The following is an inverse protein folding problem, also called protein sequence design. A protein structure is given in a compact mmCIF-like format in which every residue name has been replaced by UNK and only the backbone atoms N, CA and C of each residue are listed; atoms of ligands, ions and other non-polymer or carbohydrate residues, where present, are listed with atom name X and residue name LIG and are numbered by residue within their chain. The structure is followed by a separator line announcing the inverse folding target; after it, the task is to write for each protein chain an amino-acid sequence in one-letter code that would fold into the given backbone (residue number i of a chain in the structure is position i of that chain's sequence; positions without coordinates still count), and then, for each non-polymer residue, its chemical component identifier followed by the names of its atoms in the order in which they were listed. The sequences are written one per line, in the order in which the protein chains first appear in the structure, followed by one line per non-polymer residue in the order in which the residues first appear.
data_IF_292265831988
#
_entry.id   IF_292265831988
#
_cell.length_a   1.000
_cell.length_b   1.000
_cell.length_c   1.000
_cell.angle_alpha   90.00
_cell.angle_beta   90.00
_cell.angle_gamma   90.00
#
_symmetry.space_group_name_H-M   'P 1'
#
loop_
_entity.id
_entity.type
_entity.pdbx_description
1 polymer ?
#
# COMPACT_ATOMS: atom_id res chain seq x y z
N UNK A 1 44.32 1.63 -6.09
CA UNK A 1 43.38 1.42 -5.97
C UNK A 1 42.72 1.07 -5.67
N UNK A 2 42.74 0.95 -5.66
CA UNK A 2 41.38 0.33 -4.71
C UNK A 2 40.82 -0.15 -4.20
N UNK A 3 40.60 -0.82 -3.71
CA UNK A 3 40.01 -1.27 -3.06
C UNK A 3 38.61 -0.71 -3.07
N UNK A 4 38.34 0.49 -3.38
CA UNK A 4 37.27 0.58 -3.81
C UNK A 4 36.18 -0.22 -4.52
N UNK A 5 36.95 -1.12 -5.39
CA UNK A 5 36.21 -1.97 -6.15
C UNK A 5 35.08 -2.93 -5.65
N UNK A 6 35.14 -3.57 -4.34
CA UNK A 6 34.68 -4.22 -3.52
C UNK A 6 33.36 -3.83 -3.21
N UNK A 7 33.23 -2.75 -3.53
CA UNK A 7 31.62 -1.84 -2.87
C UNK A 7 31.05 -2.13 -4.11
N UNK A 8 31.25 -2.02 -5.14
CA UNK A 8 30.99 -1.48 -6.03
C UNK A 8 30.30 -2.87 -6.61
N UNK A 9 31.06 -4.24 -6.43
CA UNK A 9 30.13 -5.91 -6.15
C UNK A 9 28.89 -5.98 -5.65
N UNK A 10 28.58 -5.02 -4.31
CA UNK A 10 27.51 -5.87 -3.26
C UNK A 10 26.42 -4.23 -4.13
N UNK A 11 26.48 -3.81 -4.83
CA UNK A 11 25.06 -3.08 -5.12
C UNK A 11 24.40 -4.05 -6.42
N UNK A 12 25.19 -5.16 -6.76
CA UNK A 12 24.60 -5.65 -8.43
C UNK A 12 23.31 -6.48 -7.33
N UNK A 13 22.41 -6.58 -7.72
CA UNK A 13 21.34 -6.93 -8.05
C UNK A 13 19.75 -6.12 -7.87
N UNK A 14 18.39 -6.76 -7.76
CA UNK A 14 17.18 -6.32 -7.60
C UNK A 14 17.37 -4.86 -6.93
N UNK A 15 16.87 -4.21 -6.84
CA UNK A 15 16.31 -2.32 -6.12
C UNK A 15 14.81 -2.32 -6.45
N UNK A 16 14.41 -1.82 -5.24
CA UNK A 16 12.88 -1.52 -5.37
C UNK A 16 12.91 0.43 -5.02
N UNK A 17 12.06 0.73 -5.52
CA UNK A 17 12.08 2.61 -5.44
C UNK A 17 10.59 2.44 -5.51
N UNK A 18 9.82 2.91 -4.69
CA UNK A 18 8.80 3.56 -4.96
C UNK A 18 8.61 4.85 -5.13
N UNK A 19 7.64 5.28 -6.14
CA UNK A 19 7.11 6.84 -6.21
C UNK A 19 6.56 7.39 -5.06
N UNK A 20 5.76 7.20 -4.54
CA UNK A 20 4.96 7.41 -3.37
C UNK A 20 5.22 5.98 -1.59
N UNK A 21 5.27 6.32 -0.97
CA UNK A 21 5.38 5.11 0.42
C UNK A 21 3.96 5.99 1.11
N UNK A 22 3.25 6.63 1.17
CA UNK A 22 1.69 7.06 1.89
C UNK A 22 0.63 7.32 0.73
N UNK A 23 -0.84 6.87 1.01
CA UNK A 23 -1.61 7.16 -0.21
C UNK A 23 -2.34 8.06 0.96
N UNK A 24 -2.90 8.81 0.56
CA UNK A 24 -4.09 9.39 1.06
C UNK A 24 -5.09 9.61 0.26
N UNK A 25 -6.02 8.76 1.43
CA UNK A 25 -7.24 8.84 0.18
C UNK A 25 -8.27 10.09 0.51
N UNK A 26 -7.75 10.93 1.55
CA UNK A 26 -8.43 12.09 2.03
C UNK A 26 -10.16 12.00 2.82
N UNK A 27 -11.05 12.69 2.67
CA UNK A 27 -11.86 12.35 3.48
C UNK A 27 -12.89 11.73 1.81
N UNK A 28 -13.37 10.47 2.59
CA UNK A 28 -14.15 9.80 1.29
C UNK A 28 -15.52 8.84 2.32
N UNK A 29 -16.58 8.75 1.31
CA UNK A 29 -17.57 8.74 2.03
C UNK A 29 -17.99 7.10 1.94
N UNK A 30 -18.55 6.57 3.10
CA UNK A 30 -18.69 5.21 3.45
C UNK A 30 -19.53 4.16 2.66
N UNK A 31 -18.58 3.03 2.10
CA UNK A 31 -18.20 2.24 0.70
C UNK A 31 -17.76 3.23 -0.43
N UNK A 32 -17.31 4.42 -0.01
CA UNK A 32 -16.22 4.70 -1.42
C UNK A 32 -15.18 3.92 -2.23
N UNK A 33 -14.75 4.39 -2.95
CA UNK A 33 -13.75 3.36 -3.58
C UNK A 33 -12.64 3.09 -2.83
N UNK A 34 -12.46 1.68 -2.56
CA UNK A 34 -11.78 1.33 -1.72
C UNK A 34 -9.94 0.98 -2.73
N UNK A 35 -9.87 1.58 -3.66
CA UNK A 35 -8.62 1.48 -4.63
C UNK A 35 -7.92 2.20 -3.98
N UNK A 36 -6.29 2.02 -4.03
CA UNK A 36 -5.07 2.85 -4.57
C UNK A 36 -4.14 1.76 -4.94
N UNK A 37 -3.25 2.30 -5.63
CA UNK A 37 -1.93 1.73 -5.83
C UNK A 37 -0.85 2.22 -5.71
N UNK A 38 0.49 1.59 -5.37
CA UNK A 38 2.00 2.22 -5.12
C UNK A 38 2.86 1.97 -6.63
N UNK A 39 3.24 3.07 -7.10
CA UNK A 39 4.10 2.55 -8.13
C UNK A 39 5.50 2.20 -8.19
N UNK A 40 6.19 0.93 -7.94
CA UNK A 40 7.36 0.78 -8.23
C UNK A 40 8.05 0.56 -9.37
N UNK A 41 9.13 0.63 -9.59
CA UNK A 41 10.51 0.93 -10.39
C UNK A 41 11.57 -0.01 -9.85
N UNK A 42 12.09 -1.09 -10.42
CA UNK A 42 13.38 -1.82 -10.42
C UNK A 42 14.46 -1.10 -10.78
N UNK A 43 15.06 -0.63 -9.78
CA UNK A 43 16.21 0.63 -10.16
C UNK A 43 17.56 -0.31 -10.02
N UNK A 44 17.36 -1.63 -10.14
CA UNK A 44 18.36 -2.63 -9.90
C UNK A 44 18.99 -2.71 -11.41
N UNK A 45 20.05 -4.14 -11.26
CA UNK A 45 20.48 -4.62 -12.88
C UNK A 45 20.28 -6.14 -12.83
N UNK A 46 19.21 -6.70 -11.94
CA UNK A 46 18.50 -7.74 -12.04
C UNK A 46 16.97 -7.76 -11.69
N UNK A 47 16.32 -9.00 -12.15
CA UNK A 47 14.97 -8.84 -11.92
C UNK A 47 14.39 -8.44 -10.40
N UNK A 48 13.30 -7.96 -10.59
CA UNK A 48 12.88 -8.34 -9.22
C UNK A 48 11.81 -8.96 -8.95
N UNK A 49 12.13 -9.30 -7.74
CA UNK A 49 10.64 -10.59 -7.20
C UNK A 49 9.95 -9.98 -6.38
N UNK A 50 8.45 -9.47 -6.40
CA UNK A 50 8.23 -9.27 -5.03
C UNK A 50 7.30 -10.92 -5.07
N UNK A 51 7.77 -10.99 -3.54
CA UNK A 51 6.95 -12.52 -2.77
C UNK A 51 6.18 -12.58 -2.03
N UNK A 52 6.01 -11.41 -1.46
CA UNK A 52 4.63 -11.22 -0.52
C UNK A 52 4.11 -9.92 -0.55
N UNK A 53 3.09 -9.48 0.34
CA UNK A 53 2.56 -8.09 0.35
C UNK A 53 1.26 -8.33 1.60
N UNK A 54 1.42 -7.59 2.73
CA UNK A 54 0.17 -7.87 3.73
C UNK A 54 0.24 -6.80 3.99
N UNK A 55 -1.21 -6.56 4.35
CA UNK A 55 -1.68 -5.54 5.15
C UNK A 55 -1.93 -5.65 6.61
N UNK A 56 -1.71 -4.46 7.36
CA UNK A 56 -1.38 -4.42 8.67
C UNK A 56 -3.09 -5.28 9.48
N UNK A 57 -3.67 -5.29 8.37
CA UNK A 57 -5.12 -5.95 9.06
C UNK A 57 -5.56 -6.60 7.89
N UNK A 58 -7.10 -7.53 8.20
CA UNK A 58 -7.48 -8.21 6.92
C UNK A 58 -8.60 -6.82 6.76
N UNK A 59 -8.74 -6.01 6.88
CA UNK A 59 -9.23 -4.74 5.51
C UNK A 59 -8.28 -3.80 4.75
N UNK A 60 -7.01 -4.24 4.76
CA UNK A 60 -6.40 -3.97 3.30
C UNK A 60 -5.67 -5.60 2.93
N UNK A 61 -5.87 -5.20 1.75
CA UNK A 61 -5.80 -6.64 0.94
C UNK A 61 -4.80 -5.75 -0.22
N UNK A 62 -3.22 -6.08 0.05
CA UNK A 62 -2.71 -6.00 -1.34
C UNK A 62 -2.60 -7.29 -2.76
N UNK A 63 -2.67 -6.69 -3.60
CA UNK A 63 -2.41 -7.33 -4.72
C UNK A 63 -1.17 -7.17 -5.31
N UNK A 64 -0.04 -7.86 -5.71
CA UNK A 64 1.26 -7.76 -6.28
C UNK A 64 1.67 -8.37 -7.78
N UNK A 65 1.89 -8.13 -8.51
CA UNK A 65 2.37 -8.79 -9.79
C UNK A 65 3.52 -10.27 -9.49
N UNK A 66 3.16 -11.33 -10.18
CA UNK A 66 3.56 -12.47 -9.80
C UNK A 66 4.62 -12.91 -10.51
N UNK A 67 5.10 -12.19 -11.68
CA UNK A 67 6.06 -12.03 -12.60
C UNK A 67 7.43 -11.25 -12.29
N UNK A 68 8.40 -11.65 -12.57
CA UNK A 68 9.53 -10.67 -12.38
C UNK A 68 9.72 -9.28 -13.24
N UNK A 69 9.72 -8.56 -12.70
CA UNK A 69 9.87 -7.09 -13.10
C UNK A 69 11.53 -7.05 -13.41
N UNK A 70 11.52 -6.26 -14.68
CA UNK A 70 12.85 -6.56 -15.23
C UNK A 70 13.32 -5.13 -14.91
N UNK A 71 14.78 -5.20 -15.21
CA UNK A 71 15.65 -3.81 -14.60
C UNK A 71 14.84 -3.04 -15.51
N UNK A 72 14.66 -1.90 -14.23
CA UNK A 72 14.41 -0.21 -15.28
C UNK A 72 12.89 -0.18 -15.48
N UNK A 73 12.30 -1.73 -14.96
CA UNK A 73 10.70 -1.70 -15.51
C UNK A 73 9.72 -1.43 -14.21
N UNK A 74 8.68 -0.11 -14.76
CA UNK A 74 7.53 -0.29 -13.50
C UNK A 74 6.77 -1.51 -13.40
N UNK A 75 6.22 -1.58 -12.07
CA UNK A 75 5.44 -1.90 -11.36
C UNK A 75 4.44 -1.49 -10.81
N UNK A 76 2.63 -2.02 -10.17
CA UNK A 76 2.25 -1.53 -9.51
C UNK A 76 1.85 -2.83 -8.45
N UNK A 77 1.71 -1.97 -7.23
CA UNK A 77 1.15 -2.87 -5.86
C UNK A 77 -0.10 -2.24 -5.89
N UNK A 78 -1.17 -3.33 -5.97
CA UNK A 78 -2.83 -2.69 -5.69
C UNK A 78 -3.37 -2.88 -4.48
N UNK A 79 -3.90 -2.00 -3.88
CA UNK A 79 -4.30 -2.10 -2.05
C UNK A 79 -5.67 -1.46 -2.49
N UNK A 80 -6.88 -2.38 -1.67
CA UNK A 80 -7.82 -2.09 -1.24
C UNK A 80 -8.29 -2.30 0.05
N UNK A 81 -8.98 -1.01 0.30
CA UNK A 81 -9.05 -0.38 1.57
C UNK A 81 -10.76 -0.83 2.20
N UNK A 82 -10.97 -1.62 3.07
CA UNK A 82 -12.55 -1.61 3.21
C UNK A 82 -13.17 -0.31 3.94
N UNK A 83 -13.78 0.33 2.98
CA UNK A 83 -14.64 1.39 3.09
C UNK A 83 -15.54 1.15 3.97
N UNK A 84 -16.41 0.42 3.97
CA UNK A 84 -16.72 0.51 5.35
C UNK A 84 -17.09 0.39 6.54
N UNK A 85 -15.84 0.63 6.97
CA UNK A 85 -15.29 1.20 8.34
C UNK A 85 -15.18 2.61 8.38
N UNK A 86 -16.00 3.30 9.21
CA UNK A 86 -15.87 4.58 9.30
C UNK A 86 -14.80 5.08 10.25
N UNK A 87 -14.18 6.24 9.81
CA UNK A 87 -13.36 6.83 11.22
C UNK A 87 -11.95 6.69 10.26
N UNK A 88 -10.88 7.17 10.95
CA UNK A 88 -9.43 7.53 10.16
C UNK A 88 -9.25 5.94 9.90
N UNK A 89 -8.51 6.29 8.75
CA UNK A 89 -7.71 4.84 7.84
C UNK A 89 -6.09 5.44 8.43
N UNK A 90 -5.77 4.28 9.07
CA UNK A 90 -3.94 4.63 9.33
C UNK A 90 -3.28 2.96 8.96
N UNK A 91 -3.50 2.91 8.03
CA UNK A 91 -3.09 1.34 8.18
C UNK A 91 -1.61 1.46 7.14
N UNK A 92 -0.68 -0.10 6.80
CA UNK A 92 0.51 -0.03 6.11
C UNK A 92 0.09 -1.20 5.64
N UNK A 93 1.19 -1.35 4.81
CA UNK A 93 0.94 -2.62 3.37
C UNK A 93 2.88 -2.97 3.60
N UNK A 94 3.36 -4.05 3.99
CA UNK A 94 4.50 -4.60 4.20
C UNK A 94 4.82 -5.54 3.00
N UNK A 95 5.66 -5.22 1.88
CA UNK A 95 6.25 -5.47 0.57
C UNK A 95 7.58 -6.61 0.57
N UNK A 96 7.33 -8.05 0.69
CA UNK A 96 8.67 -8.42 0.50
C UNK A 96 8.90 -8.87 -0.31
N UNK A 97 10.37 -8.88 -1.47
CA UNK A 97 10.69 -8.71 -1.92
C UNK A 97 12.31 -9.57 -2.34
N UNK A 98 13.17 -9.46 -3.23
CA UNK A 98 14.41 -10.07 -3.17
C UNK A 98 15.52 -8.90 -3.59
N UNK A 99 14.61 -7.31 -3.17
CA UNK A 99 15.12 -5.92 -3.49
C UNK A 99 16.39 -5.93 -2.30
N UNK A 100 17.56 -5.76 -2.93
CA UNK A 100 18.84 -5.78 -2.08
C UNK A 100 18.76 -4.63 -1.25
N UNK A 101 18.24 -3.32 -1.22
CA UNK A 101 18.10 -2.20 -0.83
C UNK A 101 16.75 -2.38 0.20
N UNK A 102 15.97 -3.03 0.04
CA UNK A 102 15.30 -3.06 0.76
C UNK A 102 13.99 -4.27 0.18
N UNK A 103 14.77 -5.28 1.46
CA UNK A 103 14.05 -6.56 1.21
C UNK A 103 12.47 -6.21 1.99
N UNK A 104 12.02 -5.66 2.59
CA UNK A 104 10.91 -5.63 3.63
C UNK A 104 10.49 -4.06 3.07
N UNK A 105 9.60 -3.58 2.49
CA UNK A 105 9.45 -2.26 1.90
C UNK A 105 7.80 -1.63 2.81
N UNK A 106 7.54 -1.01 3.77
CA UNK A 106 6.72 -0.83 4.18
C UNK A 106 5.73 0.47 3.79
N UNK A 107 4.96 0.60 2.92
CA UNK A 107 4.04 1.89 2.53
C UNK A 107 2.72 1.73 3.48
N UNK A 108 1.93 3.00 3.12
CA UNK A 108 0.74 3.59 4.74
C UNK A 108 -0.21 4.02 3.62
N UNK A 109 -1.27 3.34 4.08
CA UNK A 109 -2.64 4.09 3.76
C UNK A 109 -2.83 4.95 4.65
N UNK A 110 -3.49 6.42 4.37
CA UNK A 110 -4.32 7.10 5.66
C UNK A 110 -5.47 7.71 4.82
N UNK A 111 -6.32 8.43 5.80
CA UNK A 111 -7.37 9.51 5.22
C UNK A 111 -8.47 9.30 6.10
N UNK A 112 -9.49 9.29 6.10
CA UNK A 112 -10.99 9.36 6.72
C UNK A 112 -11.67 9.12 6.19
N UNK A 113 -13.42 8.00 6.49
CA UNK A 113 -14.39 7.62 5.81
C UNK A 113 -15.24 7.90 6.72
N UNK A 114 -16.23 8.43 6.11
CA UNK A 114 -17.15 9.08 6.75
C UNK A 114 -18.48 8.02 7.49
N UNK A 115 -19.41 9.00 8.41
CA UNK A 115 -20.02 8.43 8.91
C UNK A 115 -20.49 6.80 7.95
N UNK A 116 -21.40 5.55 8.65
CA UNK A 116 -22.11 4.74 7.66
C UNK A 116 -23.69 5.51 7.68
N UNK A 117 -24.16 5.29 6.61
CA UNK A 117 -25.44 6.22 6.34
C UNK A 117 -26.79 5.43 7.10
N UNK A 118 -27.29 6.50 7.21
CA UNK A 118 -28.23 5.60 8.24
C UNK A 118 -29.69 5.31 8.07
N UNK A 119 -29.48 4.47 6.59
CA UNK A 119 -30.27 4.30 6.08
C UNK A 119 -31.43 3.30 6.97
N UNK A 120 -32.27 3.50 6.85
CA UNK A 120 -33.46 2.09 7.68
C UNK A 120 -33.09 2.63 8.79
N UNK A 121 -32.16 3.70 9.96
CA UNK A 121 -32.42 3.47 10.90
C UNK A 121 -32.76 4.66 11.15
N UNK A 122 -33.41 4.94 11.58
CA UNK A 122 -33.71 6.16 11.72
C UNK A 122 -33.40 6.57 13.11
N UNK A 123 -33.30 6.85 13.30
CA UNK A 123 -33.56 6.95 14.00
C UNK A 123 -32.71 6.83 14.80
N UNK A 124 -32.80 7.90 14.90
CA UNK A 124 -32.61 7.72 15.42
C UNK A 124 -32.06 8.08 15.88
N UNK A 125 -32.35 8.53 16.47
CA UNK A 125 -32.15 8.77 16.41
C UNK A 125 -31.78 9.07 16.79
N UNK A 126 -31.95 9.49 17.10
CA UNK A 126 -32.00 9.49 16.92
C UNK A 126 -32.06 9.84 17.58
N UNK A 127 -32.41 10.59 18.26
CA UNK A 127 -32.75 10.00 17.95
C UNK A 127 -32.41 9.89 18.02
N UNK A 128 -32.16 10.44 18.35
CA UNK A 128 -32.31 9.86 18.19
C UNK A 128 -32.25 10.00 18.28
N UNK A 129 -32.31 10.43 18.73
CA UNK A 129 -32.23 9.76 18.15
C UNK A 129 -32.39 10.45 18.46
N UNK A 130 -32.22 10.28 18.98
CA UNK A 130 -32.04 10.10 18.01
C UNK A 130 -31.71 10.38 18.03
N UNK A 131 -31.71 10.56 18.34
CA UNK A 131 -32.06 10.44 18.03
C UNK A 131 -32.01 10.44 18.20
N UNK A 132 -31.03 10.14 18.00
CA UNK A 132 -31.51 10.02 17.52
C UNK A 132 -31.33 10.12 17.44
#
# INVERSE_FOLDING_TARGET
MFATNAQVTIDKGPKISFSKETHDYGNIKYDGDPNCSFEFTNTGDEPLIISNAKGSCGCTVPEWPKEPIAPGAKATIKVKYDTKRSGPISKSVTISSNAINEPEKVVKIIGTVGPAPESGVPVNNSGAPTNN
#
